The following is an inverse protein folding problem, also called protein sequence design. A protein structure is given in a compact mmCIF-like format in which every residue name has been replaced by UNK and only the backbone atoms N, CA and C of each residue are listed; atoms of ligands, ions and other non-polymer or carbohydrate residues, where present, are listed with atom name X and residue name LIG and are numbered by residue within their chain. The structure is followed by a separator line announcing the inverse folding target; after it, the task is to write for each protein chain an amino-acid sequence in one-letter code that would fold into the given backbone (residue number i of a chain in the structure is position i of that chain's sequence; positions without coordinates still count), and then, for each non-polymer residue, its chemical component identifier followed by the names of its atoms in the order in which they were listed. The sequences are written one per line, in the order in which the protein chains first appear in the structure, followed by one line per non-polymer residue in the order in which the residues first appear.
data_IF_028127022807
#
_entry.id   IF_028127022807
#
_cell.length_a   1.000
_cell.length_b   1.000
_cell.length_c   1.000
_cell.angle_alpha   90.00
_cell.angle_beta   90.00
_cell.angle_gamma   90.00
#
_symmetry.space_group_name_H-M   'P 1'
#
loop_
_entity.id
_entity.type
_entity.pdbx_description
1 polymer ?
#
# COMPACT_ATOMS: atom_id res chain seq x y z
N UNK A 1 -10.69 -16.72 -17.77
CA UNK A 1 -9.77 -15.25 -18.23
C UNK A 1 -8.09 -16.43 -18.14
N UNK A 2 -7.09 -15.54 -18.74
CA UNK A 2 -5.75 -16.37 -18.37
C UNK A 2 -4.81 -16.00 -16.84
N UNK A 3 -4.03 -16.66 -16.19
CA UNK A 3 -3.19 -16.01 -15.03
C UNK A 3 -2.67 -14.97 -15.61
N UNK A 4 -1.74 -14.86 -16.33
CA UNK A 4 -0.66 -13.59 -16.48
C UNK A 4 -1.75 -12.59 -17.00
N UNK A 5 -2.96 -12.63 -17.41
CA UNK A 5 -3.52 -11.45 -17.80
C UNK A 5 -3.80 -10.78 -16.45
N UNK A 6 -4.67 -11.48 -15.38
CA UNK A 6 -4.73 -11.56 -14.04
C UNK A 6 -4.20 -11.24 -13.05
N UNK A 7 -2.51 -10.64 -13.23
CA UNK A 7 -1.42 -10.44 -12.47
C UNK A 7 -1.18 -8.85 -12.99
N UNK A 8 -0.47 -8.28 -11.78
CA UNK A 8 0.60 -7.12 -11.92
C UNK A 8 1.37 -7.65 -13.08
N UNK A 9 1.78 -6.52 -13.49
CA UNK A 9 2.92 -6.14 -15.28
C UNK A 9 4.20 -6.49 -13.80
N UNK A 10 5.31 -7.26 -15.01
CA UNK A 10 6.40 -7.77 -14.22
C UNK A 10 6.09 -8.87 -12.89
N UNK A 11 4.92 -9.63 -13.14
CA UNK A 11 5.34 -11.11 -12.41
C UNK A 11 5.70 -12.07 -12.47
N UNK A 12 6.94 -12.55 -12.30
CA UNK A 12 7.38 -13.85 -12.26
C UNK A 12 6.86 -14.74 -12.63
N UNK A 13 7.08 -15.79 -13.58
CA UNK A 13 6.89 -17.15 -14.40
C UNK A 13 6.24 -17.58 -13.09
N UNK A 14 7.26 -18.09 -11.82
CA UNK A 14 7.12 -18.99 -10.79
C UNK A 14 5.39 -18.21 -9.98
N UNK A 15 5.52 -17.17 -9.56
CA UNK A 15 4.45 -16.59 -9.16
C UNK A 15 3.36 -17.01 -9.65
N UNK A 16 3.02 -16.69 -11.49
CA UNK A 16 2.20 -17.29 -11.92
C UNK A 16 1.42 -18.31 -12.03
N UNK A 17 2.63 -19.86 -12.07
CA UNK A 17 2.24 -20.85 -11.61
C UNK A 17 1.71 -21.11 -10.39
N UNK A 18 2.60 -20.43 -9.74
CA UNK A 18 1.89 -21.14 -8.25
C UNK A 18 0.65 -20.48 -8.20
N UNK A 19 -0.22 -19.54 -8.78
CA UNK A 19 -1.34 -18.80 -8.56
C UNK A 19 -2.35 -19.79 -9.35
N UNK A 20 -1.70 -20.59 -10.72
CA UNK A 20 -2.82 -21.28 -11.37
C UNK A 20 -3.03 -22.58 -11.03
N UNK A 21 -2.11 -22.75 -10.01
CA UNK A 21 -2.12 -24.66 -8.78
C UNK A 21 -2.96 -24.07 -7.82
N UNK A 22 -3.21 -23.21 -7.50
CA UNK A 22 -4.07 -22.56 -6.15
C UNK A 22 -4.86 -23.42 -5.62
N UNK A 23 -6.07 -23.16 -6.99
CA UNK A 23 -7.18 -23.53 -6.78
C UNK A 23 -7.87 -25.25 -6.52
N UNK A 24 -6.99 -25.53 -7.26
CA UNK A 24 -6.65 -27.37 -6.95
C UNK A 24 -6.33 -27.81 -5.89
N UNK A 25 -5.13 -26.87 -5.37
CA UNK A 25 -4.68 -27.22 -4.25
C UNK A 25 -5.60 -26.91 -2.85
N UNK A 26 -6.21 -25.75 -3.08
CA UNK A 26 -7.35 -25.06 -1.90
C UNK A 26 -8.29 -26.39 -2.17
N UNK A 27 -8.66 -27.18 -2.97
CA UNK A 27 -9.76 -28.45 -3.24
C UNK A 27 -9.37 -29.92 -2.23
N UNK A 28 -8.18 -29.53 -2.16
CA UNK A 28 -7.25 -31.01 -1.37
C UNK A 28 -7.01 -30.47 0.20
N UNK A 29 -6.40 -29.48 0.42
CA UNK A 29 -5.37 -29.02 1.71
C UNK A 29 -6.71 -29.16 2.54
N UNK A 30 -6.48 -29.76 3.77
CA UNK A 30 -6.90 -29.21 4.92
C UNK A 30 -6.11 -28.49 5.69
N UNK A 31 -7.14 -28.10 6.73
CA UNK A 31 -6.38 -26.60 7.64
C UNK A 31 -6.45 -27.42 9.33
N UNK A 32 -5.76 -28.02 10.07
CA UNK A 32 -6.51 -28.91 10.87
C UNK A 32 -6.66 -28.29 12.13
N UNK A 33 -6.65 -26.64 12.28
CA UNK A 33 -6.76 -25.89 13.33
C UNK A 33 -8.14 -24.97 12.43
N UNK A 34 -8.88 -24.81 11.59
CA UNK A 34 -10.00 -24.52 11.35
C UNK A 34 -10.76 -25.40 11.50
N UNK A 35 -10.96 -26.50 12.40
CA UNK A 35 -11.53 -26.84 13.46
C UNK A 35 -12.76 -26.61 14.12
N UNK A 36 -12.60 -25.21 14.11
CA UNK A 36 -13.36 -24.01 14.76
C UNK A 36 -14.51 -23.64 13.53
N UNK A 37 -15.34 -23.33 13.42
CA UNK A 37 -16.96 -22.81 13.12
C UNK A 37 -16.39 -21.63 12.87
N UNK A 38 -16.43 -20.98 11.49
CA UNK A 38 -16.03 -19.46 10.90
C UNK A 38 -17.38 -19.03 10.22
N UNK A 39 -18.20 -18.16 10.15
CA UNK A 39 -19.04 -17.60 9.53
C UNK A 39 -18.74 -16.38 8.27
N UNK A 40 -18.77 -17.34 7.27
CA UNK A 40 -18.90 -16.31 6.17
C UNK A 40 -20.46 -15.68 5.88
N UNK A 41 -19.78 -13.99 5.99
CA UNK A 41 -21.25 -13.19 5.45
C UNK A 41 -21.11 -11.83 4.73
N UNK A 42 -22.36 -11.78 3.90
CA UNK A 42 -22.42 -10.32 3.19
C UNK A 42 -23.48 -10.00 3.72
N UNK A 43 -23.97 -8.82 2.86
CA UNK A 43 -25.07 -8.01 3.20
C UNK A 43 -25.58 -6.90 2.15
N UNK A 44 -26.88 -6.89 2.01
CA UNK A 44 -27.14 -6.21 0.67
C UNK A 44 -27.99 -5.33 1.55
N UNK A 45 -28.01 -3.61 1.02
CA UNK A 45 -28.35 -2.41 1.52
C UNK A 45 -29.16 -1.23 0.43
N UNK A 46 -29.76 -0.48 0.98
CA UNK A 46 -30.11 0.67 0.13
C UNK A 46 -29.12 1.43 -0.59
N UNK A 47 -28.19 1.89 -0.09
CA UNK A 47 -26.56 2.10 -0.95
C UNK A 47 -25.80 1.94 0.08
N UNK A 48 -24.85 3.20 -0.29
CA UNK A 48 -23.57 3.02 0.51
C UNK A 48 -23.57 3.44 1.74
N UNK A 49 -24.19 4.49 2.25
CA UNK A 49 -24.31 5.45 3.44
C UNK A 49 -24.98 4.96 4.17
N UNK A 50 -24.23 5.04 5.34
CA UNK A 50 -24.68 4.34 6.76
C UNK A 50 -25.73 4.68 7.59
N UNK A 51 -25.83 6.71 7.30
CA UNK A 51 -26.35 7.56 7.73
C UNK A 51 -27.96 7.51 6.84
N UNK A 52 -27.89 6.93 5.65
CA UNK A 52 -28.90 7.02 4.80
C UNK A 52 -29.73 5.51 4.16
N UNK A 53 -28.86 5.21 4.39
CA UNK A 53 -28.90 3.58 3.42
C UNK A 53 -29.45 2.57 4.59
N UNK A 54 -30.16 1.55 4.14
CA UNK A 54 -30.59 0.34 5.16
C UNK A 54 -30.07 -0.73 4.95
N UNK A 55 -30.40 -2.16 5.73
CA UNK A 55 -30.02 -3.18 4.94
C UNK A 55 -31.37 -3.90 4.49
N UNK A 56 -31.10 -4.74 3.38
CA UNK A 56 -32.32 -5.43 2.60
C UNK A 56 -32.02 -7.23 2.19
N UNK A 57 -30.90 -7.26 3.36
CA UNK A 57 -30.51 -9.13 2.73
C UNK A 57 -29.29 -9.03 3.73
N UNK A 58 -29.42 -10.14 4.72
CA UNK A 58 -28.45 -11.17 5.26
C UNK A 58 -28.30 -11.99 4.69
N UNK A 59 -27.03 -12.73 4.01
CA UNK A 59 -26.89 -13.65 4.13
C UNK A 59 -25.56 -14.56 4.95
N UNK A 60 -25.41 -15.52 5.15
CA UNK A 60 -24.76 -16.00 5.78
C UNK A 60 -24.57 -17.49 6.13
N UNK A 61 -22.80 -18.36 5.86
CA UNK A 61 -22.61 -19.94 6.02
C UNK A 61 -21.70 -19.95 7.26
N UNK A 62 -22.16 -21.13 7.63
CA UNK A 62 -21.17 -21.27 8.85
C UNK A 62 -20.39 -22.87 8.22
N UNK A 63 -19.03 -22.44 8.19
CA UNK A 63 -18.24 -23.42 7.54
C UNK A 63 -17.47 -24.03 9.08
N UNK A 64 -17.31 -25.36 8.42
CA UNK A 64 -16.54 -25.94 9.40
C UNK A 64 -15.25 -26.35 8.42
N UNK A 65 -13.91 -26.08 8.93
CA UNK A 65 -12.79 -26.47 7.76
C UNK A 65 -13.49 -25.81 6.54
N UNK A 66 -13.47 -27.05 5.68
CA UNK A 66 -13.91 -26.75 4.28
C UNK A 66 -15.01 -26.90 3.98
N UNK A 67 -16.21 -27.39 4.83
CA UNK A 67 -17.05 -27.29 4.49
C UNK A 67 -18.46 -26.61 4.90
N UNK A 68 -19.30 -26.18 4.24
CA UNK A 68 -20.52 -25.46 4.39
C UNK A 68 -21.43 -26.37 4.96
N UNK A 69 -21.94 -26.01 6.59
CA UNK A 69 -21.93 -27.11 7.43
C UNK A 69 -23.90 -26.43 7.55
N UNK A 70 -23.85 -25.28 7.59
CA UNK A 70 -25.39 -24.41 7.91
C UNK A 70 -25.17 -23.34 7.00
N UNK A 71 -26.98 -22.48 7.11
CA UNK A 71 -26.53 -21.24 6.10
C UNK A 71 -27.81 -20.70 6.82
N UNK A 72 -27.90 -19.48 6.54
CA UNK A 72 -28.66 -18.37 6.85
C UNK A 72 -28.84 -16.92 6.22
N UNK A 73 -30.14 -16.93 5.85
CA UNK A 73 -30.67 -16.09 5.10
C UNK A 73 -31.56 -15.60 5.12
N UNK A 74 -32.05 -14.29 4.98
CA UNK A 74 -33.03 -13.41 5.36
C UNK A 74 -32.97 -11.85 4.68
N UNK A 75 -33.78 -11.91 3.52
CA UNK A 75 -34.68 -10.43 3.49
C UNK A 75 -34.65 -9.45 4.82
N UNK A 76 -34.56 -7.76 4.63
CA UNK A 76 -34.61 -7.33 5.69
C UNK A 76 -35.51 -6.26 5.41
N UNK A 77 -36.86 -5.80 6.01
CA UNK A 77 -38.03 -4.97 6.19
C UNK A 77 -37.21 -3.91 6.25
N UNK A 78 -36.96 -2.55 5.14
CA UNK A 78 -35.77 -1.40 5.06
C UNK A 78 -36.37 -0.01 5.78
N UNK A 79 -37.75 -0.37 5.99
CA UNK A 79 -38.60 0.99 6.10
C UNK A 79 -38.64 1.84 5.35
N UNK A 80 -38.03 1.81 4.43
CA UNK A 80 -38.50 3.01 3.24
C UNK A 80 -38.14 2.06 1.64
N UNK A 81 -38.60 2.98 0.65
CA UNK A 81 -38.67 2.32 -0.91
C UNK A 81 -36.97 1.97 -1.11
N UNK A 82 -36.85 1.27 -2.09
CA UNK A 82 -35.65 0.60 -2.61
C UNK A 82 -35.33 1.39 -3.44
N UNK A 83 -34.02 2.03 -3.74
CA UNK A 83 -33.89 2.82 -5.00
C UNK A 83 -33.84 1.78 -6.38
N UNK A 84 -34.47 2.43 -7.20
CA UNK A 84 -34.33 1.57 -8.93
C UNK A 84 -32.92 1.41 -9.16
N UNK A 85 -31.77 1.95 -8.73
CA UNK A 85 -30.45 1.48 -8.85
C UNK A 85 -30.16 0.17 -8.04
N UNK A 86 -30.40 0.03 -7.23
CA UNK A 86 -30.28 -0.88 -5.99
C UNK A 86 -31.37 -2.13 -6.66
N UNK A 87 -32.36 -2.22 -6.75
CA UNK A 87 -33.02 -2.85 -7.27
C UNK A 87 -32.48 -3.61 -8.32
N UNK A 88 -31.91 -2.87 -9.44
CA UNK A 88 -31.02 -3.21 -10.72
C UNK A 88 -29.65 -3.80 -10.10
N UNK A 89 -29.42 -3.76 -9.50
CA UNK A 89 -27.89 -4.19 -9.25
C UNK A 89 -28.17 -5.58 -8.47
N UNK A 90 -29.27 -5.75 -7.19
CA UNK A 90 -29.15 -6.96 -6.64
C UNK A 90 -30.29 -7.85 -7.17
N UNK A 91 -31.20 -7.27 -7.87
CA UNK A 91 -32.53 -7.95 -7.87
C UNK A 91 -33.71 -7.78 -6.81
N UNK A 92 -33.51 -7.14 -6.27
CA UNK A 92 -34.01 -7.14 -5.08
C UNK A 92 -35.19 -6.17 -4.86
N UNK A 93 -36.50 -5.95 -5.16
CA UNK A 93 -37.86 -5.06 -5.00
C UNK A 93 -38.20 -5.16 -3.79
N UNK A 94 -38.98 -4.20 -3.55
CA UNK A 94 -39.89 -3.55 -1.92
C UNK A 94 -40.79 -4.86 -2.08
N UNK A 95 -41.58 -5.50 -2.95
CA UNK A 95 -41.91 -6.68 -2.62
C UNK A 95 -41.36 -7.99 -2.41
N UNK A 96 -40.48 -8.20 -2.28
CA UNK A 96 -39.28 -9.47 -1.55
C UNK A 96 -39.36 -8.68 0.31
N UNK A 97 -39.21 -7.30 0.51
CA UNK A 97 -38.80 -7.23 1.60
C UNK A 97 -39.99 -6.76 2.20
N UNK A 98 -41.48 -6.88 1.69
CA UNK A 98 -42.63 -6.08 2.28
C UNK A 98 -43.22 -6.86 3.37
N UNK A 99 -42.33 -8.65 3.88
CA UNK A 99 -43.29 -9.25 5.04
C UNK A 99 -41.87 -9.85 5.50
N UNK A 100 -40.78 -9.11 5.42
CA UNK A 100 -39.55 -9.77 5.71
C UNK A 100 -39.62 -8.62 7.80
N UNK A 101 -38.71 -9.44 8.01
CA UNK A 101 -38.13 -8.80 9.45
C UNK A 101 -37.90 -7.58 10.03
N UNK A 102 -38.08 -6.72 10.40
CA UNK A 102 -37.20 -5.91 10.72
C UNK A 102 -35.85 -5.77 11.44
N UNK A 103 -35.01 -4.81 10.97
CA UNK A 103 -33.27 -4.93 10.97
C UNK A 103 -32.95 -5.69 12.52
N UNK A 104 -34.16 -4.81 13.67
CA UNK A 104 -33.71 -5.51 14.86
C UNK A 104 -33.82 -7.43 14.95
N UNK A 105 -35.02 -7.11 14.61
CA UNK A 105 -35.00 -9.02 14.31
C UNK A 105 -34.16 -9.60 13.26
N UNK A 106 -33.64 -9.46 12.62
CA UNK A 106 -32.91 -10.05 11.26
C UNK A 106 -31.46 -10.10 12.61
N UNK A 107 -31.19 -9.18 12.70
CA UNK A 107 -29.56 -9.18 13.88
C UNK A 107 -29.81 -9.97 14.78
N UNK A 108 -30.70 -10.08 15.53
CA UNK A 108 -31.00 -10.76 16.68
C UNK A 108 -31.30 -12.49 15.99
N UNK A 109 -31.45 -12.71 15.10
CA UNK A 109 -31.44 -14.00 14.57
C UNK A 109 -30.22 -15.00 13.73
N UNK A 110 -29.24 -13.28 13.33
CA UNK A 110 -27.62 -13.60 13.12
C UNK A 110 -27.37 -13.22 14.29
N UNK A 111 -27.07 -12.79 15.31
CA UNK A 111 -26.40 -13.35 16.82
C UNK A 111 -26.46 -14.36 17.14
N UNK A 112 -27.73 -15.16 16.98
CA UNK A 112 -28.15 -16.53 17.15
C UNK A 112 -27.36 -17.34 16.53
N UNK A 113 -27.38 -17.30 15.21
CA UNK A 113 -26.58 -18.10 14.18
C UNK A 113 -25.14 -17.79 14.13
N UNK A 114 -24.51 -16.67 14.48
CA UNK A 114 -23.14 -16.62 14.84
C UNK A 114 -22.64 -17.24 15.80
N UNK A 115 -23.26 -16.97 17.23
CA UNK A 115 -23.33 -17.98 18.03
C UNK A 115 -21.24 -17.66 18.86
N UNK A 116 -20.88 -16.42 18.89
CA UNK A 116 -19.67 -15.87 19.22
C UNK A 116 -18.71 -16.44 18.11
N UNK A 117 -19.05 -17.24 16.60
CA UNK A 117 -17.75 -17.61 15.83
C UNK A 117 -17.07 -16.14 14.94
N UNK A 118 -16.06 -16.33 14.87
CA UNK A 118 -15.24 -15.13 13.73
C UNK A 118 -16.43 -14.87 12.21
N UNK A 119 -16.60 -13.73 12.35
CA UNK A 119 -17.27 -13.71 10.98
C UNK A 119 -16.25 -13.21 9.91
N UNK A 120 -16.22 -13.16 8.57
CA UNK A 120 -15.46 -13.19 7.69
C UNK A 120 -16.53 -12.80 6.50
N UNK A 121 -16.00 -11.30 6.01
CA UNK A 121 -16.76 -10.80 4.75
C UNK A 121 -15.98 -10.14 4.00
N UNK A 122 -16.08 -9.67 2.64
CA UNK A 122 -14.70 -8.83 1.50
C UNK A 122 -15.69 -7.82 1.97
N UNK A 123 -14.46 -6.69 2.05
CA UNK A 123 -14.48 -5.20 2.61
C UNK A 123 -15.17 -5.36 3.89
N UNK A 124 -15.31 -6.40 4.92
CA UNK A 124 -15.74 -6.79 6.67
C UNK A 124 -16.21 -5.15 7.10
N UNK A 125 -15.61 -4.07 6.79
CA UNK A 125 -15.71 -2.78 7.47
C UNK A 125 -17.49 -1.90 7.21
N UNK A 126 -17.50 -2.42 5.84
CA UNK A 126 -18.79 -1.82 5.14
C UNK A 126 -19.96 -2.90 5.95
N UNK A 127 -19.89 -4.37 6.14
CA UNK A 127 -21.08 -5.37 6.44
C UNK A 127 -21.08 -5.01 8.08
N UNK A 128 -20.16 -5.44 8.97
CA UNK A 128 -20.04 -4.67 10.19
C UNK A 128 -20.55 -3.32 10.39
N UNK A 129 -20.51 -2.42 9.57
CA UNK A 129 -21.15 -1.31 10.37
C UNK A 129 -22.20 -1.01 9.97
N UNK A 130 -22.74 -1.81 8.79
CA UNK A 130 -24.41 -1.76 8.99
C UNK A 130 -25.18 -3.01 9.76
N UNK A 131 -24.58 -3.82 9.88
CA UNK A 131 -24.99 -4.63 10.96
C UNK A 131 -24.72 -4.17 12.65
N UNK A 132 -23.31 -3.11 12.71
CA UNK A 132 -23.61 -2.50 14.40
C UNK A 132 -24.38 -1.52 14.59
N UNK A 133 -24.89 -0.86 13.40
CA UNK A 133 -26.15 0.19 13.40
C UNK A 133 -27.40 -0.22 13.96
N UNK A 134 -27.50 -1.55 13.86
CA UNK A 134 -28.74 -1.38 14.29
C UNK A 134 -28.99 -2.26 15.69
N UNK A 135 -29.51 -2.20 16.53
CA UNK A 135 -29.59 -2.41 17.83
C UNK A 135 -29.58 -4.06 18.14
N UNK A 136 -28.53 -4.09 18.85
CA UNK A 136 -28.21 -5.13 19.12
C UNK A 136 -26.77 -5.92 18.31
N UNK A 137 -26.60 -5.26 17.20
CA UNK A 137 -25.79 -5.99 16.41
C UNK A 137 -23.93 -5.70 16.76
N UNK A 138 -23.68 -5.24 17.76
CA UNK A 138 -22.47 -5.18 18.57
C UNK A 138 -22.11 -6.21 18.89
N UNK A 139 -23.31 -7.57 19.35
CA UNK A 139 -22.98 -8.63 20.38
C UNK A 139 -22.52 -9.67 19.04
N UNK A 140 -22.73 -9.56 17.84
CA UNK A 140 -23.07 -10.27 16.46
C UNK A 140 -21.62 -11.38 16.30
N UNK A 141 -20.39 -10.48 16.43
CA UNK A 141 -19.22 -10.75 16.66
C UNK A 141 -18.01 -10.11 17.09
N UNK A 142 -17.38 -10.34 18.53
CA UNK A 142 -16.09 -9.51 18.62
C UNK A 142 -14.93 -9.74 17.25
N UNK A 143 -14.55 -10.63 16.48
CA UNK A 143 -13.84 -11.22 15.76
C UNK A 143 -14.49 -10.86 14.05
N UNK A 144 -14.14 -9.72 13.56
CA UNK A 144 -14.72 -9.51 11.86
C UNK A 144 -12.88 -9.64 11.47
N UNK A 145 -12.98 -10.44 10.19
CA UNK A 145 -12.20 -10.89 9.09
C UNK A 145 -12.33 -9.98 8.08
N UNK A 146 -11.59 -9.34 7.39
CA UNK A 146 -11.57 -8.44 6.08
C UNK A 146 -10.87 -9.75 5.16
N UNK A 147 -11.75 -10.03 4.25
CA UNK A 147 -10.98 -11.36 3.04
C UNK A 147 -10.65 -10.36 2.18
N UNK A 148 -10.80 -8.76 1.67
CA UNK A 148 -10.11 -8.29 1.05
C UNK A 148 -8.94 -7.99 1.70
N UNK A 149 -8.73 -7.77 3.11
CA UNK A 149 -7.60 -7.42 3.42
C UNK A 149 -6.38 -8.33 3.18
N UNK A 150 -6.97 -9.32 3.90
CA UNK A 150 -5.98 -10.73 3.75
C UNK A 150 -5.98 -11.31 2.02
N UNK A 151 -6.78 -10.49 1.09
CA UNK A 151 -6.39 -11.09 0.02
C UNK A 151 -5.07 -10.68 -0.46
N UNK A 152 -4.98 -9.12 -0.32
CA UNK A 152 -3.61 -8.04 -0.38
C UNK A 152 -2.38 -8.59 -0.13
N UNK A 153 -2.15 -9.66 0.85
CA UNK A 153 -1.57 -10.28 2.03
C UNK A 153 -1.28 -11.35 0.93
N UNK A 154 -2.34 -12.19 1.05
CA UNK A 154 -2.32 -13.64 0.38
C UNK A 154 -1.75 -13.41 -1.10
N UNK A 155 -2.24 -12.62 -1.97
CA UNK A 155 -1.90 -13.08 -3.31
C UNK A 155 -1.68 -11.15 -3.50
N UNK A 156 -0.35 -10.75 -2.88
CA UNK A 156 -0.07 -9.21 -3.36
C UNK A 156 0.21 -9.01 -4.89
N UNK A 157 -0.05 -10.16 -5.80
CA UNK A 157 0.45 -9.93 -7.45
C UNK A 157 -0.76 -9.71 -8.19
N UNK A 158 -1.76 -10.27 -7.65
CA UNK A 158 -3.49 -10.03 -8.44
C UNK A 158 -3.33 -8.46 -9.23
N UNK A 159 -4.22 -8.81 -9.95
CA UNK A 159 -4.26 -6.97 -10.32
C UNK A 159 -6.28 -6.44 -9.77
N UNK A 160 -6.53 -7.14 -9.11
CA UNK A 160 -7.72 -6.67 -8.47
C UNK A 160 -7.81 -7.90 -7.73
N UNK A 161 -8.47 -7.33 -6.25
CA UNK A 161 -8.93 -8.33 -5.05
C UNK A 161 -10.89 -7.72 -4.87
N UNK A 162 -10.74 -7.87 -6.01
CA UNK A 162 -12.59 -7.95 -6.09
C UNK A 162 -12.72 -9.43 -5.41
N UNK A 163 -13.97 -9.37 -4.98
CA UNK A 163 -14.57 -10.57 -4.83
C UNK A 163 -14.58 -11.49 -6.49
N UNK A 164 -15.36 -10.56 -6.79
CA UNK A 164 -16.22 -11.33 -8.50
C UNK A 164 -14.57 -11.92 -9.14
N UNK A 165 -13.76 -10.66 -9.26
CA UNK A 165 -12.43 -11.26 -10.09
C UNK A 165 -11.89 -12.54 -9.86
N UNK A 166 -12.12 -12.81 -7.93
CA UNK A 166 -11.05 -14.18 -7.71
C UNK A 166 -12.38 -14.82 -7.77
N UNK A 167 -13.48 -14.95 -7.35
CA UNK A 167 -14.28 -15.83 -7.87
C UNK A 167 -14.16 -16.43 -9.58
N UNK A 168 -14.10 -15.37 -10.38
CA UNK A 168 -14.11 -15.99 -11.51
C UNK A 168 -12.52 -16.39 -11.61
N UNK A 169 -11.63 -15.96 -11.28
CA UNK A 169 -10.34 -16.48 -11.71
C UNK A 169 -9.96 -17.64 -11.38
N UNK A 170 -10.28 -18.04 -9.67
CA UNK A 170 -9.93 -19.23 -9.22
C UNK A 170 -11.38 -20.10 -9.91
N UNK A 171 -12.47 -19.99 -10.44
CA UNK A 171 -13.20 -20.87 -10.60
C UNK A 171 -14.30 -21.47 -9.42
N UNK A 172 -14.18 -20.43 -8.71
CA UNK A 172 -15.09 -19.97 -7.37
C UNK A 172 -16.85 -19.98 -8.12
N UNK A 173 -17.62 -19.77 -6.98
CA UNK A 173 -18.98 -19.59 -7.36
C UNK A 173 -18.90 -18.53 -7.89
N UNK A 174 -20.39 -17.88 -8.97
CA UNK A 174 -20.56 -16.35 -9.17
C UNK A 174 -20.85 -15.55 -8.48
N UNK A 175 -20.31 -14.20 -8.32
CA UNK A 175 -21.14 -12.99 -7.54
C UNK A 175 -21.76 -12.37 -8.56
N UNK A 176 -22.95 -12.48 -7.89
CA UNK A 176 -24.53 -11.88 -8.71
C UNK A 176 -25.07 -10.50 -7.73
N UNK A 177 -24.15 -10.11 -6.95
CA UNK A 177 -25.21 -8.97 -6.15
C UNK A 177 -26.39 -9.25 -5.25
N UNK A 178 -26.03 -10.76 -4.94
CA UNK A 178 -27.50 -11.30 -4.12
C UNK A 178 -26.43 -11.82 -2.60
N UNK A 179 -27.01 -11.65 -2.18
CA UNK A 179 -25.77 -11.96 -0.55
C UNK A 179 -25.66 -13.19 -0.33
N UNK A 180 -26.29 -14.09 -0.96
CA UNK A 180 -26.72 -15.60 -0.97
C UNK A 180 -25.91 -16.34 -1.38
N UNK A 181 -25.29 -15.90 -2.96
CA UNK A 181 -24.88 -16.11 -4.06
C UNK A 181 -23.38 -15.52 -3.86
N UNK A 182 -22.82 -14.33 -3.35
CA UNK A 182 -21.96 -13.62 -2.65
C UNK A 182 -21.24 -14.33 -1.55
N UNK A 183 -21.48 -14.72 -0.83
CA UNK A 183 -21.21 -15.79 -0.09
C UNK A 183 -20.95 -17.26 -0.46
N UNK A 184 -21.53 -17.68 -0.69
CA UNK A 184 -20.71 -18.87 -1.79
C UNK A 184 -19.86 -19.11 -2.38
N UNK A 185 -19.48 -17.33 -3.16
CA UNK A 185 -18.66 -17.13 -3.75
C UNK A 185 -17.59 -16.75 -2.80
N UNK A 186 -17.43 -15.96 -1.52
CA UNK A 186 -16.89 -15.89 -0.26
C UNK A 186 -15.78 -16.95 0.06
N UNK A 187 -17.11 -18.05 0.44
CA UNK A 187 -16.45 -19.72 1.04
C UNK A 187 -15.37 -20.05 0.02
N UNK A 188 -15.61 -20.50 -1.09
CA UNK A 188 -15.04 -20.47 -2.23
C UNK A 188 -13.20 -19.82 -2.34
N UNK A 189 -13.00 -18.49 -2.56
CA UNK A 189 -12.26 -17.38 -2.11
C UNK A 189 -11.29 -18.07 -0.45
N UNK A 190 -12.37 -17.69 0.28
CA UNK A 190 -11.54 -18.15 2.08
C UNK A 190 -10.44 -19.09 2.00
N UNK A 191 -11.50 -20.46 1.20
CA UNK A 191 -10.38 -22.08 0.99
C UNK A 191 -8.74 -21.12 0.12
N UNK A 192 -9.27 -20.53 -0.90
CA UNK A 192 -8.00 -19.90 -2.05
C UNK A 192 -6.85 -19.46 -0.80
N UNK A 193 -7.52 -18.32 -0.24
CA UNK A 193 -6.49 -17.13 0.71
C UNK A 193 -6.33 -17.78 2.34
N UNK A 194 -6.86 -19.32 2.56
CA UNK A 194 -6.19 -19.81 3.65
C UNK A 194 -5.06 -20.51 3.07
N UNK A 195 -4.72 -21.41 1.77
CA UNK A 195 -4.22 -22.02 1.11
C UNK A 195 -3.46 -21.28 0.81
N UNK A 196 -3.17 -20.20 0.12
CA UNK A 196 -2.45 -18.65 -0.17
C UNK A 196 -1.69 -18.55 1.02
N UNK A 197 -2.07 -18.21 1.94
CA UNK A 197 -1.30 -17.80 3.64
C UNK A 197 -0.41 -18.66 4.05
N UNK A 198 -0.64 -19.90 3.63
CA UNK A 198 -0.04 -21.38 4.33
C UNK A 198 1.39 -21.62 3.45
N UNK A 199 1.28 -20.60 2.31
CA UNK A 199 2.29 -21.37 1.35
C UNK A 199 3.03 -19.84 1.75
N UNK A 200 3.07 -19.30 2.44
CA UNK A 200 3.99 -18.14 3.22
C UNK A 200 5.23 -18.61 4.10
N UNK A 201 6.36 -18.39 4.19
CA UNK A 201 7.36 -18.45 4.40
C UNK A 201 6.79 -18.75 6.10
N UNK A 202 7.22 -19.70 6.66
CA UNK A 202 6.63 -20.61 8.16
C UNK A 202 7.13 -18.92 8.82
N UNK A 203 8.57 -18.63 8.95
CA UNK A 203 9.05 -17.23 9.52
C UNK A 203 8.29 -16.10 9.74
N UNK A 204 7.51 -16.26 8.39
CA UNK A 204 7.03 -14.81 8.16
C UNK A 204 5.91 -14.85 8.98
N UNK A 205 4.74 -15.95 8.84
CA UNK A 205 3.96 -16.24 9.39
C UNK A 205 3.83 -15.60 11.08
N UNK A 206 5.03 -16.56 11.44
CA UNK A 206 5.09 -16.66 13.41
C UNK A 206 5.83 -14.96 13.43
N UNK A 207 6.49 -14.21 12.20
CA UNK A 207 6.72 -12.86 12.63
C UNK A 207 5.06 -12.22 12.66
N UNK A 208 4.11 -11.97 11.68
CA UNK A 208 3.09 -11.82 11.49
C UNK A 208 2.07 -11.95 12.84
N UNK A 209 1.92 -13.08 13.02
CA UNK A 209 1.35 -13.39 14.60
C UNK A 209 2.10 -12.85 16.11
N UNK A 210 3.48 -12.33 15.84
CA UNK A 210 4.01 -11.44 17.18
C UNK A 210 3.93 -10.47 16.89
N UNK A 211 3.59 -9.57 15.43
CA UNK A 211 3.88 -8.28 15.41
C UNK A 211 2.81 -7.49 15.96
N UNK A 212 3.21 -6.19 16.60
CA UNK A 212 2.48 -5.24 17.57
C UNK A 212 1.46 -5.73 18.49
N UNK A 213 1.89 -6.94 19.65
CA UNK A 213 1.18 -7.70 20.63
C UNK A 213 0.67 -7.18 21.40
N UNK A 214 0.78 -5.79 21.69
CA UNK A 214 -0.26 -5.20 22.30
C UNK A 214 -1.72 -4.15 21.56
N UNK A 215 -1.67 -4.48 20.07
CA UNK A 215 -2.78 -3.95 19.67
C UNK A 215 -3.70 -5.31 18.83
N UNK A 216 -4.95 -4.87 19.56
CA UNK A 216 -6.08 -5.71 19.22
C UNK A 216 -5.90 -5.98 17.55
N UNK A 217 -5.50 -7.18 16.56
CA UNK A 217 -5.37 -7.65 15.52
C UNK A 217 -6.53 -8.72 14.79
N UNK A 218 -7.61 -8.45 14.29
CA UNK A 218 -8.51 -9.39 14.42
C UNK A 218 -7.67 -11.10 13.24
N UNK A 219 -6.22 -10.68 12.54
CA UNK A 219 -6.10 -11.44 11.72
C UNK A 219 -4.65 -12.53 12.19
N UNK A 220 -4.66 -11.85 13.69
CA UNK A 220 -3.55 -12.57 14.77
C UNK A 220 -4.05 -13.98 14.74
N UNK A 221 -4.84 -14.33 14.85
CA UNK A 221 -5.41 -15.82 15.15
C UNK A 221 -5.09 -16.85 14.17
N UNK A 222 -5.06 -16.00 13.06
CA UNK A 222 -4.70 -16.52 11.12
C UNK A 222 -3.37 -16.72 11.19
N UNK A 223 -2.45 -16.03 11.41
CA UNK A 223 -1.34 -16.12 11.84
C UNK A 223 -0.64 -17.05 12.15
N UNK A 224 -0.97 -16.79 14.06
CA UNK A 224 -0.42 -17.62 15.00
C UNK A 224 -0.69 -19.24 14.70
N UNK A 225 -1.84 -19.61 14.07
CA UNK A 225 -2.17 -20.73 13.35
C UNK A 225 -1.60 -21.59 12.89
N UNK A 226 -1.58 -20.60 11.67
CA UNK A 226 -0.45 -21.27 10.44
C UNK A 226 0.80 -21.37 10.55
N UNK A 227 1.54 -20.62 11.63
CA UNK A 227 2.93 -20.88 12.02
C UNK A 227 3.13 -21.68 12.56
N UNK A 228 1.98 -22.11 13.87
CA UNK A 228 1.82 -23.79 14.73
C UNK A 228 2.21 -24.88 13.84
N UNK A 229 1.41 -24.92 12.61
CA UNK A 229 1.40 -25.87 11.79
C UNK A 229 2.71 -26.30 11.10
N UNK A 230 3.16 -24.99 10.51
CA UNK A 230 4.72 -25.20 10.20
C UNK A 230 5.93 -24.46 11.04
N UNK A 231 6.89 -25.15 11.92
CA UNK A 231 7.54 -24.52 12.73
C UNK A 231 8.74 -23.73 12.06
N UNK A 232 9.33 -23.19 11.28
CA UNK A 232 10.25 -22.58 10.37
C UNK A 232 11.14 -21.94 10.81
N UNK A 233 12.47 -22.06 10.45
CA UNK A 233 13.48 -20.90 10.68
C UNK A 233 12.75 -19.42 10.90
N UNK A 234 14.04 -18.55 12.03
CA UNK A 234 13.20 -17.10 12.13
C UNK A 234 13.39 -16.69 11.33
N UNK A 235 12.46 -15.50 11.06
CA UNK A 235 12.21 -14.68 9.32
C UNK A 235 12.61 -13.38 10.05
N UNK A 236 13.95 -12.64 8.94
CA UNK A 236 14.32 -11.46 9.01
C UNK A 236 13.96 -10.65 8.47
N UNK A 237 13.37 -9.63 8.70
CA UNK A 237 12.86 -9.01 7.40
C UNK A 237 14.23 -8.08 6.66
N UNK A 238 15.49 -7.97 7.62
CA UNK A 238 16.16 -7.06 7.18
C UNK A 238 17.15 -7.84 6.34
N UNK A 239 17.53 -8.94 6.85
CA UNK A 239 17.87 -10.37 5.61
C UNK A 239 17.13 -10.15 4.35
N UNK A 240 16.17 -10.79 4.53
CA UNK A 240 15.66 -10.41 3.02
C UNK A 240 15.09 -9.20 2.37
N UNK A 241 15.19 -8.20 2.94
CA UNK A 241 15.76 -6.63 2.78
C UNK A 241 17.10 -6.79 1.80
N UNK A 242 17.71 -7.47 2.67
CA UNK A 242 19.49 -7.57 2.08
C UNK A 242 19.47 -8.41 1.03
N UNK A 243 18.78 -9.67 0.98
CA UNK A 243 18.90 -10.69 -0.13
C UNK A 243 18.24 -10.35 -1.36
N UNK A 244 17.12 -9.31 -1.14
CA UNK A 244 16.59 -9.05 -2.56
C UNK A 244 16.97 -7.79 -3.10
N UNK A 245 17.74 -7.09 -2.16
CA UNK A 245 18.62 -5.41 -2.72
C UNK A 245 19.97 -6.17 -3.33
N UNK A 246 20.24 -7.24 -2.51
CA UNK A 246 21.68 -7.69 -3.36
C UNK A 246 21.59 -8.19 -4.43
N UNK A 247 20.40 -9.01 -5.37
CA UNK A 247 20.76 -9.57 -6.48
C UNK A 247 21.34 -8.14 -7.61
N UNK A 248 21.07 -6.96 -7.60
CA UNK A 248 22.00 -6.47 -8.80
C UNK A 248 22.28 -5.15 -8.49
N UNK A 249 22.42 -4.24 -6.96
CA UNK A 249 22.13 -3.31 -6.69
C UNK A 249 23.27 -2.93 -5.53
N UNK A 250 24.10 -3.28 -4.87
CA UNK A 250 24.87 -3.06 -4.29
C UNK A 250 26.31 -2.37 -4.70
N UNK A 251 25.93 -0.79 -4.47
CA UNK A 251 26.86 -0.08 -4.66
C UNK A 251 28.25 -1.37 -3.78
N UNK A 252 29.27 -1.71 -4.51
CA UNK A 252 30.63 -1.84 -3.61
C UNK A 252 30.53 -1.24 -2.04
N UNK A 253 30.52 -1.91 -1.27
CA UNK A 253 31.23 -1.21 0.35
C UNK A 253 32.32 -0.88 0.14
N UNK A 254 32.85 0.38 -0.20
CA UNK A 254 34.27 1.00 -0.56
C UNK A 254 34.39 0.86 0.91
N UNK A 255 35.36 0.07 1.16
CA UNK A 255 36.21 0.15 2.69
C UNK A 255 36.44 1.92 2.66
N UNK A 256 36.01 2.04 4.55
CA UNK A 256 36.56 3.92 4.84
C UNK A 256 37.92 4.36 4.37
N UNK A 257 38.89 3.23 4.35
CA UNK A 257 40.25 3.47 3.76
C UNK A 257 40.67 3.40 2.31
N UNK A 258 39.79 2.54 2.11
CA UNK A 258 40.06 3.10 0.16
C UNK A 258 39.30 4.19 -0.16
N UNK A 259 38.37 4.99 0.49
CA UNK A 259 37.86 6.34 0.02
C UNK A 259 39.20 7.17 -0.77
N UNK A 260 38.94 7.18 -2.00
CA UNK A 260 39.89 8.36 -2.35
C UNK A 260 39.85 9.85 -1.69
N UNK A 261 41.38 10.47 -1.69
CA UNK A 261 40.92 11.81 -1.11
C UNK A 261 40.36 13.02 -1.72
N UNK A 262 39.97 13.52 -1.73
CA UNK A 262 38.41 14.41 -1.98
C UNK A 262 39.61 15.89 -2.52
N UNK A 263 39.99 16.03 -4.06
CA UNK A 263 40.23 17.21 -4.43
C UNK A 263 39.71 18.46 -4.21
N UNK A 264 40.06 19.92 -3.52
CA UNK A 264 39.47 20.53 -3.40
C UNK A 264 39.90 21.49 -4.04
N UNK A 265 39.15 22.78 -4.66
CA UNK A 265 40.05 24.21 -4.77
C UNK A 265 40.43 24.45 -3.71
N UNK A 266 41.59 25.60 -3.45
CA UNK A 266 41.91 26.43 -2.38
C UNK A 266 41.11 27.04 -2.05
N UNK A 267 41.59 27.94 -0.49
CA UNK A 267 40.68 28.85 -0.18
C UNK A 267 40.12 30.26 -0.89
N UNK A 268 41.57 30.36 -1.79
CA UNK A 268 41.52 31.40 -2.72
C UNK A 268 40.65 31.29 -3.57
N UNK A 269 40.94 30.34 -4.63
CA UNK A 269 39.92 30.23 -5.52
C UNK A 269 38.37 29.73 -5.39
N UNK A 270 38.21 29.29 -3.79
CA UNK A 270 36.74 29.58 -3.66
C UNK A 270 36.38 31.04 -3.50
N UNK A 271 36.99 31.80 -3.25
CA UNK A 271 36.72 33.62 -2.76
C UNK A 271 37.15 33.81 -4.33
N UNK A 272 37.82 33.62 -5.27
CA UNK A 272 37.73 34.10 -6.49
C UNK A 272 36.40 33.74 -7.12
N UNK A 273 35.45 33.16 -6.99
CA UNK A 273 34.25 32.75 -7.43
C UNK A 273 33.22 33.54 -6.95
N UNK A 274 33.40 34.17 -5.97
CA UNK A 274 32.37 34.99 -5.21
C UNK A 274 32.74 36.71 -5.71
N UNK A 275 34.05 36.75 -6.52
CA UNK A 275 34.18 37.65 -7.27
C UNK A 275 33.83 38.41 -8.43
N UNK A 276 34.06 39.42 -9.15
CA UNK A 276 33.73 40.17 -10.37
C UNK A 276 34.08 38.90 -10.93
N UNK A 277 33.06 38.78 -11.78
CA UNK A 277 33.98 37.33 -13.03
C UNK A 277 33.96 35.84 -12.60
N UNK A 278 33.93 35.43 -11.28
CA UNK A 278 33.78 33.92 -10.75
C UNK A 278 31.89 33.55 -10.83
N UNK A 279 31.90 32.12 -10.82
CA UNK A 279 30.55 31.93 -10.87
C UNK A 279 29.19 32.16 -10.25
N UNK A 280 29.97 32.16 -9.40
CA UNK A 280 28.61 33.02 -8.06
C UNK A 280 28.39 34.45 -8.22
N UNK A 281 29.69 35.23 -8.65
CA UNK A 281 29.00 36.82 -9.28
C UNK A 281 28.20 37.02 -10.28
N UNK A 282 28.51 35.78 -11.12
CA UNK A 282 27.81 35.95 -13.19
C UNK A 282 26.62 34.86 -12.37
N UNK A 283 25.63 34.76 -11.52
CA UNK A 283 24.63 34.24 -11.12
C UNK A 283 23.78 35.32 -10.65
N UNK A 284 24.15 36.30 -10.19
CA UNK A 284 23.12 37.34 -9.37
C UNK A 284 23.64 38.72 -9.88
N UNK A 285 22.40 39.74 -10.64
CA UNK A 285 22.41 40.97 -11.37
C UNK A 285 22.86 41.75 -10.04
N UNK A 286 24.34 42.41 -9.98
CA UNK A 286 24.27 43.19 -8.75
C UNK A 286 24.63 42.35 -7.13
N UNK A 287 25.28 41.79 -7.93
CA UNK A 287 25.83 40.88 -6.72
C UNK A 287 26.98 41.72 -5.88
N UNK A 288 27.09 41.27 -4.78
CA UNK A 288 28.08 41.87 -3.24
C UNK A 288 28.54 40.61 -2.72
N UNK A 289 29.72 40.53 -2.87
CA UNK A 289 30.39 39.07 -1.73
C UNK A 289 30.36 39.79 -0.50
N UNK A 290 29.67 39.13 0.52
CA UNK A 290 29.37 39.53 1.70
C UNK A 290 30.96 38.49 2.37
N UNK A 291 31.17 38.95 3.60
CA UNK A 291 33.00 37.93 3.70
C UNK A 291 32.56 37.03 5.00
N UNK A 292 31.44 36.99 5.40
CA UNK A 292 30.77 35.75 6.33
C UNK A 292 30.19 34.50 5.31
N UNK A 293 30.08 35.09 3.99
CA UNK A 293 29.42 34.10 2.61
C UNK A 293 30.77 33.35 2.21
N UNK A 294 31.86 34.00 2.21
CA UNK A 294 32.91 33.59 1.52
C UNK A 294 33.53 32.88 2.49
N UNK A 295 33.64 32.89 4.35
CA UNK A 295 34.09 32.25 5.15
C UNK A 295 33.27 30.83 4.99
N UNK A 296 32.00 31.27 5.06
CA UNK A 296 30.85 30.08 5.33
C UNK A 296 31.25 28.77 4.04
N UNK A 297 31.93 29.20 2.93
CA UNK A 297 32.16 28.50 1.63
C UNK A 297 33.87 28.25 1.87
N UNK A 298 34.19 28.65 2.00
CA UNK A 298 35.72 27.85 2.80
C UNK A 298 35.78 27.18 3.81
N UNK A 299 34.77 27.30 5.08
CA UNK A 299 34.73 26.02 5.46
C UNK A 299 33.89 25.03 5.66
N UNK A 300 33.05 24.82 4.59
CA UNK A 300 32.68 23.71 3.33
C UNK A 300 33.76 23.45 3.14
N UNK A 301 34.52 23.90 2.16
CA UNK A 301 35.50 23.06 1.49
C UNK A 301 36.42 22.29 2.88
N UNK A 302 36.84 23.58 3.57
CA UNK A 302 37.53 22.40 4.42
C UNK A 302 37.33 21.40 4.90
N UNK A 303 35.59 20.87 5.26
CA UNK A 303 34.89 19.95 5.82
C UNK A 303 35.35 18.93 4.10
N UNK A 304 35.05 19.11 3.07
CA UNK A 304 35.40 18.57 2.05
C UNK A 304 37.21 17.61 2.41
N UNK A 305 37.55 18.72 1.92
CA UNK A 305 39.15 18.14 1.72
C UNK A 305 39.87 17.56 2.88
N UNK A 306 39.54 18.02 4.31
CA UNK A 306 40.01 16.99 5.51
C UNK A 306 38.81 16.33 6.05
N UNK A 307 37.94 15.85 5.43
CA UNK A 307 36.80 14.75 5.57
C UNK A 307 36.25 14.95 7.34
N UNK A 308 36.41 16.09 7.44
CA UNK A 308 36.29 16.21 8.80
C UNK A 308 34.75 16.91 8.95
N UNK A 309 33.94 17.14 10.36
CA UNK A 309 32.73 17.57 10.97
C UNK A 309 32.45 19.25 10.97
N UNK A 310 31.55 19.76 10.47
CA UNK A 310 31.57 21.37 10.66
C UNK A 310 30.02 21.53 11.03
N UNK A 311 29.99 22.45 12.25
CA UNK A 311 28.85 22.88 12.37
C UNK A 311 28.89 24.30 12.60
N UNK A 312 28.30 24.94 11.40
CA UNK A 312 28.63 26.40 10.77
C UNK A 312 26.71 27.39 10.88
N UNK A 313 27.29 28.09 11.97
CA UNK A 313 26.08 29.03 11.92
C UNK A 313 26.39 30.14 11.52
N UNK A 314 25.19 30.74 10.48
CA UNK A 314 25.03 31.60 9.88
C UNK A 314 24.17 32.49 9.67
N UNK A 315 24.11 33.96 10.38
CA UNK A 315 22.74 34.76 10.20
C UNK A 315 21.51 34.97 8.90
N UNK A 316 20.86 35.14 9.04
CA UNK A 316 19.56 35.48 8.12
C UNK A 316 19.89 36.22 6.96
N UNK A 317 19.83 35.91 5.14
CA UNK A 317 20.39 36.69 4.51
C UNK A 317 21.73 36.56 4.03
N UNK A 318 22.12 36.06 4.58
CA UNK A 318 23.91 36.06 4.55
C UNK A 318 24.18 35.24 3.28
N UNK A 319 23.17 34.52 2.26
CA UNK A 319 23.11 33.44 1.66
C UNK A 319 23.69 32.41 1.22
N UNK A 320 23.71 31.50 2.43
CA UNK A 320 24.27 30.59 2.69
C UNK A 320 23.99 29.49 1.65
N UNK A 321 22.59 29.40 0.84
CA UNK A 321 22.16 28.45 -0.24
C UNK A 321 23.66 28.08 -1.13
N UNK A 322 23.95 29.06 -1.34
CA UNK A 322 25.04 29.57 -2.43
C UNK A 322 26.42 29.06 -1.60
N UNK A 323 26.69 29.27 -0.29
CA UNK A 323 27.93 29.06 0.43
C UNK A 323 28.49 27.63 0.66
N UNK A 324 27.11 26.85 0.59
CA UNK A 324 27.64 25.31 0.66
C UNK A 324 27.61 24.57 -0.78
N UNK A 325 26.89 25.41 -1.73
CA UNK A 325 26.39 25.15 -2.89
C UNK A 325 27.57 24.49 -3.69
N UNK A 326 28.38 25.74 -3.76
CA UNK A 326 29.50 26.09 -4.75
C UNK A 326 30.47 25.31 -3.92
N UNK A 327 30.89 24.68 -2.91
CA UNK A 327 31.85 23.82 -2.83
C UNK A 327 31.34 22.94 -2.71
N UNK A 328 30.77 21.85 -2.88
CA UNK A 328 29.73 21.19 -2.80
C UNK A 328 29.84 20.50 -4.40
N UNK A 329 29.36 21.07 -5.25
CA UNK A 329 29.55 20.89 -6.93
C UNK A 329 30.91 21.31 -7.06
N UNK A 330 32.02 21.77 -6.57
CA UNK A 330 33.59 21.54 -6.99
C UNK A 330 33.46 20.20 -6.60
N UNK A 331 33.06 19.61 -5.39
CA UNK A 331 33.83 18.45 -4.67
C UNK A 331 33.47 17.26 -6.06
N UNK A 332 32.11 17.53 -6.47
CA UNK A 332 31.24 16.30 -7.26
C UNK A 332 32.02 16.78 -8.22
N UNK A 333 32.03 17.62 -9.17
CA UNK A 333 32.69 17.81 -10.50
C UNK A 333 34.02 17.22 -10.46
N UNK A 334 34.74 17.54 -9.38
CA UNK A 334 36.69 17.72 -9.40
C UNK A 334 36.67 16.30 -9.57
N UNK A 335 35.90 15.15 -8.44
CA UNK A 335 36.07 13.70 -7.85
C UNK A 335 34.93 12.91 -8.60
N UNK A 336 34.12 13.15 -9.72
CA UNK A 336 33.32 12.86 -10.26
C UNK A 336 32.41 11.61 -8.67
N UNK A 337 31.98 12.52 -7.83
CA UNK A 337 31.55 11.66 -6.89
C UNK A 337 29.53 12.64 -6.77
N UNK A 338 28.77 12.08 -6.47
CA UNK A 338 27.71 12.20 -5.76
C UNK A 338 27.54 12.93 -4.03
N UNK A 339 27.33 14.28 -4.17
CA UNK A 339 27.04 14.99 -2.78
C UNK A 339 25.45 15.28 -2.58
N UNK A 340 25.35 14.38 -1.30
CA UNK A 340 23.85 14.63 -0.54
C UNK A 340 24.15 15.96 0.20
N UNK A 341 23.08 16.79 -0.35
CA UNK A 341 22.09 17.88 0.61
C UNK A 341 21.04 17.50 1.36
N UNK A 342 20.84 17.27 2.60
CA UNK A 342 20.12 17.23 3.46
C UNK A 342 19.50 18.94 3.70
N UNK A 343 17.87 18.78 3.85
CA UNK A 343 17.23 20.04 3.62
C UNK A 343 16.03 19.56 4.90
N UNK A 344 15.78 20.49 6.07
CA UNK A 344 14.64 20.52 6.88
C UNK A 344 13.43 20.88 6.59
N UNK A 345 12.99 20.56 5.31
CA UNK A 345 11.83 21.35 4.65
C UNK A 345 11.87 21.00 3.55
N UNK A 346 10.71 20.96 2.45
CA UNK A 346 10.54 20.55 1.07
C UNK A 346 10.47 21.86 0.26
N UNK A 347 10.02 23.20 1.21
CA UNK A 347 10.39 24.04 0.64
C UNK A 347 11.91 24.79 0.06
N UNK A 348 12.71 24.27 1.16
CA UNK A 348 13.94 24.35 0.89
C UNK A 348 14.53 23.93 -0.21
N UNK A 349 14.06 22.38 -0.02
CA UNK A 349 14.63 21.10 -1.18
C UNK A 349 13.91 22.05 -2.37
N UNK A 350 12.68 22.44 -2.69
CA UNK A 350 12.45 23.18 -3.55
C UNK A 350 13.06 24.27 -4.37
N UNK A 351 13.38 25.47 -3.80
CA UNK A 351 14.18 26.49 -3.45
C UNK A 351 15.11 25.84 -4.18
N UNK A 352 16.04 25.21 -3.51
CA UNK A 352 17.53 24.47 -4.21
C UNK A 352 17.07 24.19 -5.65
N UNK A 353 16.10 23.19 -5.77
CA UNK A 353 16.14 22.55 -7.23
C UNK A 353 15.71 23.74 -8.14
N UNK A 354 14.40 24.12 -8.17
CA UNK A 354 13.97 25.18 -8.99
C UNK A 354 14.74 26.46 -9.47
N UNK A 355 15.72 26.78 -8.39
CA UNK A 355 16.51 27.89 -8.16
C UNK A 355 17.58 28.05 -8.24
N UNK A 356 18.29 27.92 -7.36
CA UNK A 356 19.97 27.75 -7.09
C UNK A 356 20.39 27.14 -8.10
N UNK A 357 20.33 25.66 -7.83
CA UNK A 357 20.93 24.56 -8.76
C UNK A 357 20.80 24.64 -10.32
N UNK A 358 20.11 24.90 -10.71
CA UNK A 358 19.87 25.51 -12.23
C UNK A 358 20.70 26.47 -12.63
N UNK A 359 20.69 27.53 -11.64
CA UNK A 359 21.60 28.57 -11.79
C UNK A 359 23.10 28.26 -11.67
N UNK A 360 23.21 27.68 -10.64
CA UNK A 360 24.85 27.14 -10.71
C UNK A 360 25.49 25.98 -11.95
N UNK A 361 24.58 25.09 -12.03
CA UNK A 361 24.65 24.29 -13.00
C UNK A 361 24.78 25.13 -14.38
N UNK A 362 24.22 26.21 -14.71
CA UNK A 362 24.57 26.83 -16.18
C UNK A 362 26.36 27.17 -15.95
N UNK A 363 26.49 28.11 -14.84
CA UNK A 363 28.35 27.61 -14.85
C UNK A 363 29.09 27.30 -14.80
N UNK A 364 28.42 25.63 -15.29
CA UNK A 364 29.36 24.44 -15.78
C UNK A 364 29.59 23.64 -17.03
N UNK A 365 28.07 24.44 -17.78
CA UNK A 365 28.07 24.46 -19.26
C UNK A 365 27.06 23.09 -19.53
N UNK A 366 26.56 22.68 -18.52
CA UNK A 366 25.66 21.70 -18.72
C UNK A 366 26.32 20.09 -17.77
N UNK A 367 27.60 20.36 -17.46
CA UNK A 367 28.15 19.18 -16.91
C UNK A 367 28.21 18.82 -15.36
N UNK A 368 27.11 19.55 -14.88
CA UNK A 368 26.78 19.10 -13.47
C UNK A 368 25.50 19.02 -13.54
N UNK A 369 25.19 17.51 -12.70
CA UNK A 369 23.71 16.84 -13.27
C UNK A 369 23.17 17.02 -11.44
N UNK A 370 22.44 17.18 -11.15
CA UNK A 370 21.23 17.28 -10.29
C UNK A 370 19.98 16.93 -9.79
N UNK A 371 19.56 16.02 -8.64
CA UNK A 371 17.90 15.88 -8.42
C UNK A 371 17.56 15.98 -7.15
N UNK A 372 16.44 15.85 -6.88
CA UNK A 372 15.73 15.60 -5.51
C UNK A 372 15.31 14.20 -4.67
N UNK A 373 15.79 14.21 -4.12
CA UNK A 373 15.40 12.59 -3.83
C UNK A 373 14.03 13.23 -2.22
N UNK A 374 12.88 13.23 -2.60
CA UNK A 374 11.63 13.75 -1.12
C UNK A 374 11.22 12.13 -1.12
N UNK A 375 10.36 12.03 0.73
CA UNK A 375 9.83 11.26 1.28
C UNK A 375 8.77 10.40 0.26
N UNK A 376 8.67 8.81 0.17
CA UNK A 376 7.74 8.66 -0.85
C UNK A 376 6.69 8.80 -1.12
N UNK A 377 5.83 10.08 0.01
CA UNK A 377 4.45 9.95 -0.11
C UNK A 377 4.32 11.13 -1.00
N UNK A 378 5.30 11.83 -1.65
CA UNK A 378 5.62 12.75 -2.45
C UNK A 378 5.69 12.70 -3.83
N UNK A 379 6.18 11.20 -4.38
CA UNK A 379 5.64 10.28 -5.63
C UNK A 379 4.51 9.54 -5.99
N UNK A 380 3.94 9.76 -6.78
CA UNK A 380 2.65 9.27 -7.27
C UNK A 380 3.22 7.31 -7.11
N UNK A 381 2.15 6.55 -6.51
CA UNK A 381 2.51 5.16 -6.55
C UNK A 381 1.87 4.68 -7.70
N UNK A 382 2.83 4.14 -8.43
CA UNK A 382 2.96 3.86 -9.98
C UNK A 382 1.66 2.62 -10.21
N UNK A 383 1.38 1.58 -9.41
CA UNK A 383 0.42 0.64 -9.17
C UNK A 383 -0.91 1.56 -9.25
N UNK A 384 -0.92 2.52 -8.34
CA UNK A 384 -2.40 3.26 -7.84
C UNK A 384 -2.60 4.10 -9.62
N UNK A 385 -1.44 4.74 -10.37
CA UNK A 385 -1.77 5.51 -11.72
C UNK A 385 -2.21 4.37 -12.60
N UNK A 386 -1.52 3.17 -12.72
CA UNK A 386 -1.95 2.17 -13.38
C UNK A 386 -3.27 1.42 -13.37
N UNK A 387 -3.61 1.61 -12.01
CA UNK A 387 -5.33 1.19 -12.06
C UNK A 387 -6.20 2.27 -12.18
N UNK A 388 -5.67 3.39 -12.26
CA UNK A 388 -6.83 4.90 -12.77
C UNK A 388 -6.83 4.59 -14.28
N UNK A 389 -5.73 4.57 -15.16
CA UNK A 389 -5.73 4.45 -16.61
C UNK A 389 -6.28 3.40 -16.27
N UNK A 390 -6.55 2.48 -16.45
CA UNK A 390 -6.94 1.22 -16.43
C UNK A 390 -8.78 1.44 -16.73
N UNK A 391 -9.14 2.01 -15.49
CA UNK A 391 -10.72 2.29 -15.38
C UNK A 391 -10.53 3.27 -15.85
N UNK A 392 -10.05 4.54 -16.42
CA UNK A 392 -10.73 5.31 -17.34
C UNK A 392 -10.94 5.06 -18.73
N UNK A 393 -10.07 3.82 -19.10
CA UNK A 393 -10.40 3.18 -20.87
C UNK A 393 -11.63 2.41 -20.31
N UNK A 394 -11.84 1.96 -19.63
CA UNK A 394 -13.15 0.70 -19.06
C UNK A 394 -14.46 1.98 -19.61
N UNK A 395 -14.33 3.32 -18.99
CA UNK A 395 -15.48 4.09 -18.98
C UNK A 395 -15.50 4.91 -20.18
N UNK A 396 -14.36 4.58 -21.12
CA UNK A 396 -14.87 4.97 -22.16
C UNK A 396 -15.36 4.28 -23.41
N UNK A 397 -15.70 2.84 -22.86
CA UNK A 397 -15.94 1.83 -23.93
C UNK A 397 -17.48 1.85 -23.78
N UNK A 398 -18.11 2.69 -22.98
CA UNK A 398 -19.67 2.12 -22.61
C UNK A 398 -20.66 3.13 -22.60
N UNK A 399 -19.89 4.33 -23.99
CA UNK A 399 -20.87 5.27 -24.67
C UNK A 399 -20.93 4.88 -26.06
N UNK A 400 -22.42 3.97 -25.76
CA UNK A 400 -23.05 3.36 -26.88
C UNK A 400 -23.07 4.71 -27.99
N UNK A 401 -23.02 4.23 -29.32
CA UNK A 401 -23.11 5.50 -30.19
C UNK A 401 -24.47 6.20 -31.03
N UNK A 402 -25.43 5.66 -29.85
CA UNK A 402 -27.08 6.01 -30.27
C UNK A 402 -27.58 6.85 -30.01
N UNK A 403 -27.10 7.94 -29.25
CA UNK A 403 -28.04 8.98 -28.70
C UNK A 403 -26.94 10.51 -29.15
N UNK A 404 -27.24 10.74 -30.53
CA UNK A 404 -27.31 12.03 -31.38
C UNK A 404 -28.58 12.33 -32.37
#
# INVERSE_FOLDING_TARGET
MLMKDAVLPGTSDYVIEAYETLADRAKTRSFGLIEDDVIVLDTETTGLSLQDNKLIEISAARMHGREVVERFDTFVHPGCPIPAEITRLTSITDADVATAPSAEEAVAALEEFVGGCPVIAHNATFDRSFIESVKGGVRVSDIWIDSLALSRIALPRLASHKLSFMADLFGCDAVSHRADADVEALCGVWRILLTALADLPAGLLSHLADMHPDVSWSYRPIFSYLAAEHPGAAFSLVAERQRVVHADLSPECVDADDVPNIEMPSREEIEAEFLPGGKVASMYEGFEARAEQVEMAQEVRDAFALRGHRVIEAGTGVGKSIAYLLPAAEAAKRNHITVGIATKSNNLADQLMFHELPRLAAQYNGDLSFTALKGYDHYPCLRKLERLSRSSSEIKTDKDPADT
#
